data_IF_435754203839
#
_entry.id   IF_435754203839
#
_cell.length_a   1.000
_cell.length_b   1.000
_cell.length_c   1.000
_cell.angle_alpha   90.00
_cell.angle_beta   90.00
_cell.angle_gamma   90.00
#
_symmetry.space_group_name_H-M   'P 1'
#
loop_
_entity.id
_entity.type
_entity.pdbx_description
1 polymer ?
#
# COMPACT_ATOMS: atom_id res chain seq x y z
N UNK A 1 40.25 -40.87 10.94
CA UNK A 1 42.04 -40.58 10.63
C UNK A 1 41.64 -39.17 9.76
N UNK A 2 41.45 -38.06 10.68
CA UNK A 2 42.33 -37.08 12.08
C UNK A 2 44.07 -37.27 11.27
N UNK A 3 44.87 -36.40 10.91
CA UNK A 3 45.01 -35.64 11.98
C UNK A 3 44.76 -33.73 11.72
N UNK A 4 44.68 -32.96 12.96
CA UNK A 4 44.98 -31.96 12.81
C UNK A 4 46.46 -31.54 13.37
N UNK A 5 47.48 -30.55 13.28
CA UNK A 5 48.33 -29.76 14.83
C UNK A 5 47.68 -28.46 15.20
N UNK A 6 47.50 -28.05 16.19
CA UNK A 6 48.03 -28.08 17.45
C UNK A 6 49.60 -27.08 17.64
N UNK A 7 48.53 -26.04 18.45
CA UNK A 7 49.19 -25.10 19.65
C UNK A 7 50.62 -25.01 19.72
N UNK A 8 50.71 -23.20 19.72
CA UNK A 8 51.63 -22.35 20.79
C UNK A 8 51.15 -22.04 21.40
N UNK A 9 51.16 -22.08 22.70
CA UNK A 9 51.00 -20.88 24.23
C UNK A 9 52.46 -20.73 24.70
N UNK A 10 52.67 -19.09 24.81
CA UNK A 10 53.61 -18.80 25.48
C UNK A 10 53.86 -17.14 25.58
N UNK A 11 53.97 -16.72 26.18
CA UNK A 11 54.16 -16.68 27.90
C UNK A 11 53.69 -14.91 28.11
N UNK A 12 53.68 -14.37 29.21
CA UNK A 12 52.82 -13.61 30.19
C UNK A 12 54.09 -12.36 30.36
N UNK A 13 53.43 -11.44 30.28
CA UNK A 13 54.50 -10.29 31.06
C UNK A 13 53.59 -8.70 31.35
N UNK A 14 52.91 -8.95 32.40
CA UNK A 14 52.77 -7.45 33.21
C UNK A 14 52.77 -6.51 32.87
N UNK A 15 51.64 -5.58 32.77
CA UNK A 15 50.77 -4.02 33.50
C UNK A 15 51.87 -3.33 33.39
N UNK A 16 51.40 -1.94 32.31
CA UNK A 16 51.64 -0.83 32.72
C UNK A 16 50.35 0.32 32.89
N UNK A 17 49.89 0.90 33.94
CA UNK A 17 48.50 1.72 34.06
C UNK A 17 49.15 2.93 33.06
N UNK A 18 48.39 3.43 32.05
CA UNK A 18 48.55 4.95 32.08
C UNK A 18 47.01 5.88 32.28
N UNK A 19 46.86 6.80 33.22
CA UNK A 19 45.90 7.36 33.18
C UNK A 19 45.69 8.81 32.13
N UNK A 20 44.90 8.78 31.48
CA UNK A 20 44.60 9.92 30.38
C UNK A 20 43.50 10.39 30.09
N UNK A 21 43.39 11.79 30.90
CA UNK A 21 41.93 12.81 30.85
C UNK A 21 41.73 12.81 29.47
N UNK A 22 40.62 13.12 29.17
CA UNK A 22 40.28 12.99 27.92
C UNK A 22 38.87 14.21 28.34
N UNK A 23 38.96 14.94 28.43
CA UNK A 23 38.06 16.36 28.23
C UNK A 23 37.69 16.39 26.82
N UNK A 24 36.60 15.89 26.30
CA UNK A 24 36.42 15.90 24.40
C UNK A 24 34.78 16.47 24.69
N UNK A 25 34.33 17.73 24.58
CA UNK A 25 33.01 18.39 24.60
C UNK A 25 32.06 17.61 23.94
N UNK A 26 31.31 16.77 24.38
CA UNK A 26 29.39 15.94 23.80
C UNK A 26 29.13 17.56 23.95
N UNK A 27 29.10 18.25 23.07
CA UNK A 27 27.69 19.05 23.24
C UNK A 27 26.12 18.48 22.64
N UNK A 28 25.83 17.74 23.83
CA UNK A 28 24.73 17.37 23.61
C UNK A 28 23.76 18.40 24.50
N UNK A 29 23.19 19.64 23.97
CA UNK A 29 22.66 20.23 24.86
C UNK A 29 20.87 19.86 25.07
N UNK A 30 21.13 19.52 25.87
CA UNK A 30 19.53 19.21 26.56
C UNK A 30 18.22 20.15 26.16
N UNK A 31 17.50 19.68 25.25
CA UNK A 31 16.31 20.20 25.67
C UNK A 31 15.77 20.71 26.67
N UNK A 32 15.99 21.95 26.80
CA UNK A 32 15.35 22.61 28.25
C UNK A 32 13.61 22.81 28.22
N UNK A 33 13.00 22.23 28.18
CA UNK A 33 11.68 21.80 28.82
C UNK A 33 11.37 22.33 30.30
N UNK A 34 10.80 23.60 30.42
CA UNK A 34 10.86 24.41 31.72
C UNK A 34 10.62 25.56 32.25
N UNK A 35 11.35 26.42 30.67
CA UNK A 35 11.06 27.74 30.35
C UNK A 35 9.92 28.84 29.88
N UNK A 36 9.28 28.01 29.40
CA UNK A 36 8.33 28.55 28.40
C UNK A 36 7.01 29.46 29.34
N UNK A 37 6.61 30.81 28.77
CA UNK A 37 5.86 31.25 28.62
C UNK A 37 4.77 31.17 27.96
N UNK A 38 3.49 31.34 28.97
CA UNK A 38 2.21 31.17 28.10
C UNK A 38 1.67 32.78 27.59
N UNK A 39 2.45 33.97 28.25
CA UNK A 39 2.43 35.12 27.48
C UNK A 39 3.25 35.27 26.60
N UNK A 40 2.71 36.03 25.67
CA UNK A 40 3.64 36.71 24.44
C UNK A 40 3.19 36.51 23.29
N UNK A 41 3.63 37.30 22.14
CA UNK A 41 3.55 37.22 20.69
C UNK A 41 4.00 35.69 19.83
N UNK A 42 2.92 35.40 19.90
CA UNK A 42 2.82 33.98 18.74
C UNK A 42 2.75 34.39 17.09
N UNK A 43 3.31 33.93 16.57
CA UNK A 43 3.19 33.42 14.95
C UNK A 43 2.09 32.58 14.67
N UNK A 44 0.97 33.34 14.41
CA UNK A 44 -0.22 32.56 14.13
C UNK A 44 0.20 31.05 12.92
N UNK A 45 -0.02 29.74 13.08
CA UNK A 45 0.06 28.57 12.49
C UNK A 45 -0.49 28.59 11.20
N UNK A 46 -1.40 29.53 10.51
CA UNK A 46 -1.92 29.66 9.10
C UNK A 46 -0.66 30.22 8.52
N UNK A 47 -0.09 31.27 9.19
CA UNK A 47 0.97 32.40 8.11
C UNK A 47 2.13 31.54 8.22
N UNK A 48 2.42 30.21 9.06
CA UNK A 48 3.63 29.81 9.06
C UNK A 48 3.33 28.80 8.10
N UNK A 49 2.13 28.07 7.66
CA UNK A 49 1.84 26.90 6.44
C UNK A 49 1.94 27.89 5.13
N UNK A 50 1.21 29.21 4.85
CA UNK A 50 0.73 29.64 4.23
C UNK A 50 0.24 28.81 3.25
N UNK A 51 0.06 29.66 1.88
CA UNK A 51 -0.80 29.19 0.61
C UNK A 51 -0.30 28.43 -0.39
N UNK A 52 1.04 28.36 -0.20
CA UNK A 52 1.66 27.82 -1.16
C UNK A 52 2.65 26.36 -0.43
N UNK A 53 3.09 25.38 -1.21
CA UNK A 53 3.46 23.72 -0.82
C UNK A 53 4.70 24.16 0.21
N UNK A 54 5.36 25.40 0.41
CA UNK A 54 5.87 25.49 1.52
C UNK A 54 6.19 26.71 2.15
N UNK A 55 6.59 26.42 3.41
CA UNK A 55 6.33 27.67 4.30
C UNK A 55 7.14 29.05 4.02
N UNK A 56 6.42 30.34 4.03
CA UNK A 56 7.24 31.30 3.87
C UNK A 56 8.22 31.94 4.83
N UNK A 57 7.44 31.23 5.92
CA UNK A 57 8.79 31.31 7.45
C UNK A 57 10.46 29.64 6.84
N UNK A 58 10.24 29.21 5.81
CA UNK A 58 11.18 28.10 6.10
C UNK A 58 12.66 28.90 6.59
N UNK A 59 12.84 27.67 7.68
CA UNK A 59 14.19 27.69 8.23
C UNK A 59 14.32 29.01 8.99
N UNK A 60 13.64 30.22 9.59
CA UNK A 60 13.43 31.05 10.35
C UNK A 60 13.15 30.03 11.58
N UNK A 61 13.34 30.95 12.85
CA UNK A 61 12.87 30.61 14.38
C UNK A 61 11.06 31.76 14.11
N UNK A 62 10.50 30.45 15.52
CA UNK A 62 8.53 31.16 15.53
C UNK A 62 8.94 30.29 16.64
N UNK A 63 7.88 31.46 17.64
CA UNK A 63 6.86 31.44 18.97
C UNK A 63 5.68 30.60 18.07
N UNK A 64 5.08 29.42 18.82
CA UNK A 64 3.39 29.48 18.34
C UNK A 64 2.99 28.71 19.95
N UNK A 65 1.32 28.97 19.58
CA UNK A 65 0.53 28.58 20.50
C UNK A 65 -0.39 28.03 20.02
N UNK A 66 -0.51 26.45 20.33
CA UNK A 66 -1.63 25.60 20.16
C UNK A 66 -1.98 24.62 20.77
N UNK A 67 -3.40 23.79 19.80
CA UNK A 67 -3.61 22.53 21.35
C UNK A 67 -3.18 21.72 20.25
N UNK A 68 -2.54 20.60 21.21
CA UNK A 68 -2.10 18.82 21.07
C UNK A 68 -3.43 18.63 20.40
N UNK A 69 -3.47 18.02 18.84
CA UNK A 69 -4.18 17.63 18.17
C UNK A 69 -4.04 15.78 18.65
N UNK A 70 -2.87 15.08 18.18
CA UNK A 70 -2.58 13.86 17.98
C UNK A 70 -1.11 14.19 18.37
N UNK A 71 -0.48 12.73 19.08
CA UNK A 71 0.54 11.93 19.49
C UNK A 71 1.11 11.27 18.56
N UNK A 72 2.27 10.94 17.91
CA UNK A 72 2.67 9.45 17.70
C UNK A 72 4.62 9.75 18.01
N UNK A 73 4.87 8.33 17.23
CA UNK A 73 6.38 8.19 17.46
C UNK A 73 7.21 9.23 17.25
N UNK A 74 7.11 10.18 16.53
CA UNK A 74 7.92 10.93 16.02
C UNK A 74 8.25 12.18 16.37
N UNK A 75 6.76 12.38 17.01
CA UNK A 75 6.08 14.22 17.42
C UNK A 75 4.75 14.01 17.37
N UNK A 76 4.33 15.13 17.57
CA UNK A 76 2.88 15.90 17.64
C UNK A 76 2.73 16.99 16.77
N UNK A 77 0.75 16.91 17.05
CA UNK A 77 0.34 17.69 15.85
C UNK A 77 -0.57 18.73 16.54
N UNK A 78 -0.01 20.27 16.51
CA UNK A 78 -0.39 21.07 17.15
C UNK A 78 -1.42 22.17 16.42
N UNK A 79 -2.56 22.18 16.69
CA UNK A 79 -3.42 23.35 16.05
C UNK A 79 -4.16 24.74 16.63
N UNK A 80 -4.58 25.44 15.88
CA UNK A 80 -5.02 27.12 16.37
C UNK A 80 -6.22 26.50 17.00
N UNK A 81 -6.09 27.04 18.18
CA UNK A 81 -7.33 27.27 18.35
C UNK A 81 -7.90 28.03 18.01
N UNK A 82 -8.15 29.06 17.22
CA UNK A 82 -8.48 30.47 16.61
C UNK A 82 -8.27 30.13 14.94
N UNK A 83 -9.36 30.10 14.27
CA UNK A 83 -8.93 29.95 12.91
C UNK A 83 -8.57 31.15 12.21
N UNK A 84 -8.09 31.18 11.14
CA UNK A 84 -7.68 32.54 10.40
C UNK A 84 -8.68 32.43 9.40
N UNK A 85 -9.70 31.70 9.20
CA UNK A 85 -10.93 31.91 8.13
C UNK A 85 -10.30 31.47 6.92
N UNK A 86 -9.09 31.41 6.17
CA UNK A 86 -8.75 31.26 5.21
C UNK A 86 -8.94 29.52 4.51
N UNK A 87 -9.45 29.08 4.18
CA UNK A 87 -9.39 27.50 3.44
C UNK A 87 -8.24 27.10 2.41
N UNK A 88 -7.12 28.71 2.59
CA UNK A 88 -6.19 28.13 1.45
C UNK A 88 -4.64 27.86 3.02
N UNK A 89 -4.94 28.21 3.68
CA UNK A 89 -4.15 28.05 5.10
C UNK A 89 -4.28 26.44 5.89
N UNK A 90 -3.10 25.72 6.48
CA UNK A 90 -3.87 25.07 7.52
C UNK A 90 -3.73 25.86 8.54
N UNK A 91 -4.22 25.61 9.92
CA UNK A 91 -4.17 25.71 10.98
C UNK A 91 -3.59 24.70 12.09
N UNK A 92 -2.89 23.92 11.30
CA UNK A 92 -1.91 22.87 12.22
C UNK A 92 -0.40 22.69 11.81
N UNK A 93 0.62 22.60 12.01
CA UNK A 93 1.77 22.21 12.45
C UNK A 93 2.32 20.65 13.17
N UNK A 94 3.25 20.18 12.43
CA UNK A 94 3.78 18.84 12.80
C UNK A 94 5.29 19.52 13.67
N UNK A 95 5.28 19.28 14.82
CA UNK A 95 6.15 19.82 15.79
C UNK A 95 7.24 18.03 15.92
N UNK A 96 8.17 18.02 15.35
CA UNK A 96 8.87 16.83 14.88
C UNK A 96 10.23 16.91 16.09
N UNK A 97 9.93 15.88 17.17
CA UNK A 97 10.49 16.37 18.34
C UNK A 97 10.25 14.28 18.94
N UNK A 98 10.94 13.26 18.03
CA UNK A 98 10.71 11.68 18.70
C UNK A 98 11.13 11.55 20.05
N UNK A 99 12.08 12.67 20.77
CA UNK A 99 11.78 12.42 22.46
C UNK A 99 10.41 13.47 23.36
N UNK A 100 9.60 13.27 23.80
CA UNK A 100 8.68 14.14 23.85
C UNK A 100 8.64 14.09 25.16
N UNK A 101 8.15 14.84 25.91
CA UNK A 101 8.45 15.01 27.31
C UNK A 101 6.72 13.94 27.70
N UNK A 102 6.96 13.00 28.85
CA UNK A 102 6.10 11.75 28.88
C UNK A 102 4.97 12.54 29.69
N UNK A 103 4.93 13.56 29.52
CA UNK A 103 3.59 13.85 30.78
C UNK A 103 2.82 14.89 29.57
N UNK A 104 3.07 15.22 28.18
CA UNK A 104 2.27 15.89 27.01
C UNK A 104 0.97 14.85 26.62
N UNK A 105 -0.05 15.44 26.59
CA UNK A 105 -1.30 14.53 26.02
C UNK A 105 -1.89 15.45 25.05
N UNK A 106 -2.66 14.76 24.20
CA UNK A 106 -3.61 15.59 23.60
C UNK A 106 -4.78 16.39 24.20
N UNK A 107 -5.44 17.54 23.65
CA UNK A 107 -5.88 18.69 24.51
C UNK A 107 -5.03 19.18 25.39
N UNK A 108 -4.35 19.34 25.49
CA UNK A 108 -2.96 20.15 26.22
C UNK A 108 -3.17 21.72 25.19
N UNK A 109 -2.75 22.45 25.59
CA UNK A 109 -2.65 24.10 24.89
C UNK A 109 -0.84 23.77 25.34
N UNK A 110 0.01 24.49 24.46
CA UNK A 110 1.68 24.24 24.45
C UNK A 110 1.49 25.96 23.60
N UNK A 111 2.72 26.47 24.33
CA UNK A 111 3.59 27.65 23.22
C UNK A 111 4.97 26.79 23.12
N UNK A 112 5.55 26.70 22.14
CA UNK A 112 6.61 26.39 22.00
C UNK A 112 7.03 27.61 21.01
N UNK A 113 8.59 27.16 20.78
CA UNK A 113 9.98 28.07 20.37
C UNK A 113 10.35 26.82 19.02
N UNK A 114 10.31 26.95 18.02
CA UNK A 114 10.79 25.94 16.79
C UNK A 114 11.29 26.61 15.67
N UNK A 115 12.51 25.64 14.57
CA UNK A 115 12.75 26.16 13.66
C UNK A 115 11.79 25.57 12.52
N UNK A 116 11.58 26.48 11.44
CA UNK A 116 10.48 25.98 10.42
C UNK A 116 11.18 24.88 9.70
N UNK A 117 10.77 23.68 9.58
CA UNK A 117 11.37 22.95 8.04
C UNK A 117 10.08 21.93 7.52
N UNK A 118 10.75 21.94 5.73
CA UNK A 118 10.01 21.38 5.39
C UNK A 118 10.20 20.05 5.21
N UNK A 119 9.38 19.10 5.85
CA UNK A 119 9.94 17.55 5.90
C UNK A 119 9.08 16.53 4.61
N UNK A 120 10.35 16.15 3.97
CA UNK A 120 9.52 15.10 2.54
C UNK A 120 11.13 15.55 1.18
N UNK A 121 10.65 14.89 0.27
CA UNK A 121 11.28 14.55 -0.88
C UNK A 121 10.71 14.83 -2.14
N UNK A 122 9.46 15.27 -1.87
CA UNK A 122 8.19 15.69 -3.22
C UNK A 122 7.91 17.13 -2.99
N UNK A 123 7.01 17.47 -3.58
CA UNK A 123 6.53 18.75 -3.96
C UNK A 123 6.13 19.70 -2.72
N UNK A 124 4.79 18.53 -2.64
CA UNK A 124 4.11 18.24 -1.15
C UNK A 124 5.09 17.98 -0.19
N UNK A 125 6.12 18.60 1.03
CA UNK A 125 6.42 18.58 2.37
C UNK A 125 5.72 18.95 2.95
N UNK A 126 5.95 18.40 3.96
CA UNK A 126 5.49 18.63 5.61
C UNK A 126 6.06 19.65 6.13
N UNK A 127 5.14 20.75 6.39
CA UNK A 127 5.56 21.81 7.40
C UNK A 127 5.80 21.54 8.54
N UNK A 128 7.02 21.88 9.20
CA UNK A 128 7.32 20.88 10.75
C UNK A 128 8.11 22.21 11.26
N UNK A 129 7.82 21.85 12.75
CA UNK A 129 9.05 22.39 13.69
C UNK A 129 9.78 21.71 13.92
N UNK A 130 11.28 21.58 14.35
CA UNK A 130 12.72 21.18 14.95
C UNK A 130 13.13 21.84 15.67
N UNK A 131 14.18 21.67 16.64
CA UNK A 131 15.26 22.33 17.30
C UNK A 131 14.64 22.91 18.25
N UNK A 132 13.44 22.23 19.06
CA UNK A 132 12.09 22.91 20.24
C UNK A 132 12.74 23.00 21.52
N UNK A 133 12.51 24.64 21.64
CA UNK A 133 12.92 25.16 22.80
C UNK A 133 11.50 26.03 23.66
N UNK A 134 12.12 26.25 25.03
CA UNK A 134 10.76 26.87 25.44
C UNK A 134 9.16 26.51 25.53
N UNK A 135 9.11 25.53 25.47
CA UNK A 135 7.90 24.91 25.90
C UNK A 135 7.39 24.91 26.98
N UNK A 136 5.86 25.61 26.71
CA UNK A 136 5.42 25.90 28.01
C UNK A 136 4.16 24.70 28.28
N UNK A 137 3.15 24.33 29.08
CA UNK A 137 2.02 24.13 28.76
C UNK A 137 1.20 25.13 29.15
N UNK A 138 -0.32 25.35 29.07
CA UNK A 138 -0.84 26.64 29.27
C UNK A 138 -2.08 26.49 29.45
N UNK A 139 -2.96 27.08 30.49
CA UNK A 139 -4.08 26.87 30.84
C UNK A 139 -4.73 24.99 31.01
N UNK A 140 -6.16 24.96 31.46
CA UNK A 140 -6.99 23.72 31.41
C UNK A 140 -6.93 23.07 29.91
N UNK A 141 -7.32 22.06 29.84
CA UNK A 141 -7.18 20.53 28.69
C UNK A 141 -8.09 21.88 27.74
N UNK A 142 -8.25 21.73 26.67
CA UNK A 142 -8.83 22.84 25.49
C UNK A 142 -9.82 21.15 24.28
N UNK A 143 -10.69 21.19 24.01
CA UNK A 143 -11.35 20.89 22.76
C UNK A 143 -10.32 20.63 21.87
N UNK A 144 -10.23 19.58 20.92
CA UNK A 144 -9.63 19.08 19.92
C UNK A 144 -10.18 19.93 18.56
N UNK A 145 -9.60 20.89 17.75
CA UNK A 145 -10.61 21.24 16.69
C UNK A 145 -10.56 20.09 15.30
N UNK A 146 -11.47 19.85 14.83
CA UNK A 146 -12.21 19.31 14.16
C UNK A 146 -12.51 20.07 12.82
N UNK A 147 -11.67 19.77 11.43
CA UNK A 147 -12.56 19.80 10.06
C UNK A 147 -13.33 18.83 9.42
N UNK A 148 -14.87 19.23 9.02
CA UNK A 148 -15.34 18.54 8.31
C UNK A 148 -14.82 18.42 6.88
N UNK A 149 -14.56 17.36 5.71
CA UNK A 149 -14.49 17.91 4.69
C UNK A 149 -15.59 16.39 3.85
N UNK A 150 -14.69 16.89 2.56
CA UNK A 150 -15.62 15.72 1.75
C UNK A 150 -14.63 15.27 0.12
N UNK A 151 -14.81 14.29 -0.09
CA UNK A 151 -13.86 14.15 -1.75
C UNK A 151 -15.07 14.92 -2.38
N UNK A 152 -14.45 14.81 -3.88
CA UNK A 152 -13.28 15.11 -4.13
C UNK A 152 -12.32 16.40 -3.84
N UNK A 153 -10.88 16.01 -3.42
CA UNK A 153 -10.18 17.17 -3.18
C UNK A 153 -9.41 16.96 -4.06
N UNK A 154 -8.38 18.52 -4.49
CA UNK A 154 -7.44 18.24 -5.33
C UNK A 154 -6.06 18.20 -4.30
N UNK A 155 -5.09 18.79 -5.27
CA UNK A 155 -3.58 18.51 -4.47
C UNK A 155 -3.35 19.69 -3.60
N UNK A 156 -4.51 20.86 -3.67
CA UNK A 156 -4.20 22.06 -3.04
C UNK A 156 -5.05 22.13 -2.13
N UNK A 157 -6.09 21.44 -1.94
CA UNK A 157 -6.92 21.63 -0.85
C UNK A 157 -6.58 20.58 -0.16
N UNK A 158 -6.02 19.66 0.04
CA UNK A 158 -4.85 18.59 0.63
C UNK A 158 -4.04 19.22 1.45
N UNK A 159 -3.48 20.01 0.66
CA UNK A 159 -2.65 20.98 1.59
C UNK A 159 -2.83 21.81 2.55
N UNK A 160 -3.69 22.46 1.76
CA UNK A 160 -5.08 23.45 3.19
C UNK A 160 -5.33 22.46 4.48
N UNK A 161 -5.09 21.37 4.00
CA UNK A 161 -5.95 20.66 5.22
C UNK A 161 -4.60 19.85 6.08
N UNK A 162 -3.14 20.07 5.33
CA UNK A 162 -1.84 19.74 6.54
C UNK A 162 -1.72 19.54 7.68
N UNK A 163 -1.55 18.74 8.18
CA UNK A 163 -1.43 18.37 9.72
C UNK A 163 -2.89 18.58 10.59
N UNK A 164 -3.86 19.40 9.72
CA UNK A 164 -5.24 19.15 10.68
C UNK A 164 -5.94 17.43 10.87
N UNK A 165 -6.41 17.73 11.96
CA UNK A 165 -7.69 17.42 12.52
C UNK A 165 -8.61 17.23 11.53
N UNK A 166 -9.20 16.09 10.87
CA UNK A 166 -10.17 16.32 9.89
C UNK A 166 -11.31 14.87 9.90
N UNK A 167 -12.57 14.98 9.87
CA UNK A 167 -13.71 14.37 9.22
C UNK A 167 -14.16 14.34 8.42
N UNK A 168 -14.48 13.16 7.53
CA UNK A 168 -14.43 12.92 6.36
C UNK A 168 -16.25 12.70 6.70
N UNK A 169 -17.52 13.43 5.42
CA UNK A 169 -18.33 12.93 5.39
C UNK A 169 -19.06 12.26 3.60
N UNK A 170 -19.71 10.93 3.97
CA UNK A 170 -20.26 10.46 2.66
C UNK A 170 -19.93 9.06 2.61
N UNK A 171 -20.40 8.82 1.45
CA UNK A 171 -19.76 7.43 1.43
C UNK A 171 -18.77 6.79 1.01
N UNK A 172 -17.88 6.16 1.76
CA UNK A 172 -16.51 6.21 1.23
C UNK A 172 -16.48 4.74 1.84
N UNK A 173 -15.69 4.14 0.12
CA UNK A 173 -15.23 2.87 0.06
C UNK A 173 -13.67 2.81 -0.34
N UNK A 174 -13.36 1.35 0.55
CA UNK A 174 -12.16 0.63 0.39
C UNK A 174 -11.61 0.47 -1.29
N UNK A 175 -10.83 1.13 -1.44
CA UNK A 175 -10.45 1.02 -3.14
C UNK A 175 -8.80 0.51 -3.15
N UNK A 176 -8.32 0.39 -2.25
CA UNK A 176 -6.88 0.06 -2.54
C UNK A 176 -6.62 -0.97 -1.22
N UNK A 177 -6.08 -2.31 -0.85
CA UNK A 177 -5.51 -3.00 0.12
C UNK A 177 -4.12 -3.60 0.26
N UNK A 178 -3.97 -2.95 -0.82
CA UNK A 178 -2.09 -3.74 -1.39
C UNK A 178 -1.30 -3.59 -0.14
N UNK A 179 -1.12 -2.81 0.72
CA UNK A 179 -0.32 -2.17 1.63
C UNK A 179 -0.46 -2.04 3.22
N UNK A 180 -2.28 -2.75 3.26
CA UNK A 180 -2.67 -3.30 4.26
C UNK A 180 -2.29 -3.88 5.22
N UNK A 181 -1.50 -4.65 5.13
CA UNK A 181 -0.39 -5.69 5.87
C UNK A 181 0.59 -4.75 6.71
N UNK A 182 0.97 -3.74 6.22
CA UNK A 182 1.61 -2.26 6.82
C UNK A 182 0.68 -1.32 7.20
N UNK A 183 -0.30 -1.39 7.10
CA UNK A 183 -1.65 -0.60 7.48
C UNK A 183 -1.87 0.61 6.53
N UNK A 184 -1.35 0.58 5.41
CA UNK A 184 -2.00 1.63 4.49
C UNK A 184 -3.09 0.98 3.73
N UNK A 185 -4.14 1.53 3.51
CA UNK A 185 -5.73 0.83 2.45
C UNK A 185 -5.61 2.57 1.85
N UNK A 186 -6.77 2.63 0.80
CA UNK A 186 -7.17 3.98 0.12
C UNK A 186 -8.27 3.49 0.24
N UNK A 187 -8.89 5.25 0.10
CA UNK A 187 -10.91 5.01 -0.04
C UNK A 187 -10.85 5.94 -1.15
N UNK A 188 -12.17 5.98 -1.82
CA UNK A 188 -12.78 7.08 -2.56
C UNK A 188 -14.47 7.17 -2.00
N UNK A 189 -14.78 8.16 -2.72
CA UNK A 189 -15.84 8.64 -2.54
C UNK A 189 -17.14 8.03 -3.62
N UNK A 190 -18.12 7.32 -3.34
CA UNK A 190 -18.53 6.38 -4.57
C UNK A 190 -18.34 5.40 -5.03
N UNK A 191 -17.52 4.64 -4.39
CA UNK A 191 -16.88 3.58 -4.73
C UNK A 191 -15.67 2.94 -5.33
N UNK A 192 -16.17 2.15 -6.24
CA UNK A 192 -14.45 1.49 -6.66
C UNK A 192 -13.87 2.36 -7.87
N UNK A 193 -13.23 3.11 -7.56
CA UNK A 193 -12.74 3.92 -9.03
C UNK A 193 -12.16 3.05 -10.50
N UNK A 194 -12.36 3.83 -11.32
CA UNK A 194 -12.47 2.88 -12.95
C UNK A 194 -10.73 2.95 -13.06
N UNK A 195 -10.35 1.94 -13.97
CA UNK A 195 -9.02 2.09 -14.10
C UNK A 195 -8.69 3.10 -15.64
N UNK A 196 -8.08 3.96 -15.80
CA UNK A 196 -8.15 5.09 -16.82
C UNK A 196 -8.45 4.86 -18.07
N UNK A 197 -7.84 3.41 -18.51
CA UNK A 197 -8.42 3.04 -19.97
C UNK A 197 -9.84 2.62 -20.20
N UNK A 198 -10.14 1.87 -18.73
CA UNK A 198 -11.49 1.43 -19.13
C UNK A 198 -12.50 2.41 -19.80
N UNK A 199 -12.80 3.63 -19.27
CA UNK A 199 -13.30 4.51 -19.46
C UNK A 199 -13.26 5.81 -20.31
N UNK A 200 -11.57 6.02 -20.70
CA UNK A 200 -11.27 6.59 -22.01
C UNK A 200 -9.85 6.41 -22.60
N UNK A 201 -9.66 6.67 -23.44
CA UNK A 201 -8.66 6.42 -24.85
C UNK A 201 -7.26 6.68 -24.06
N UNK A 202 -6.12 5.79 -24.43
CA UNK A 202 -5.03 5.89 -23.97
C UNK A 202 -4.43 7.61 -24.20
N UNK A 203 -3.87 8.23 -23.38
CA UNK A 203 -3.09 9.57 -23.85
C UNK A 203 -3.90 10.47 -22.83
N UNK A 204 -4.26 11.91 -23.20
CA UNK A 204 -4.96 13.12 -22.34
C UNK A 204 -5.85 12.66 -21.70
N UNK A 205 -7.18 11.93 -22.41
CA UNK A 205 -8.27 11.76 -22.09
C UNK A 205 -7.97 10.47 -20.46
N UNK A 206 -7.15 9.40 -20.76
CA UNK A 206 -7.02 8.48 -19.60
C UNK A 206 -6.45 9.39 -18.50
N UNK A 207 -5.02 10.22 -18.80
CA UNK A 207 -4.21 10.98 -17.59
C UNK A 207 -5.27 11.78 -17.48
N UNK A 208 -6.75 12.54 -17.57
CA UNK A 208 -7.49 13.55 -16.99
C UNK A 208 -8.28 12.63 -16.12
N UNK A 209 -8.42 11.17 -16.28
CA UNK A 209 -9.36 10.09 -15.51
C UNK A 209 -8.37 10.29 -14.21
N UNK A 210 -7.15 9.67 -14.34
CA UNK A 210 -6.05 9.29 -13.46
C UNK A 210 -6.30 10.30 -12.47
N UNK A 211 -6.10 11.79 -13.27
CA UNK A 211 -6.44 12.72 -11.44
C UNK A 211 -7.67 12.70 -10.95
N UNK A 212 -8.75 12.92 -12.36
CA UNK A 212 -10.01 12.92 -11.28
C UNK A 212 -10.55 11.94 -10.00
N UNK A 213 -9.59 10.51 -10.30
CA UNK A 213 -9.15 9.09 -10.00
C UNK A 213 -8.60 9.57 -8.55
N UNK A 214 -7.43 10.38 -8.57
CA UNK A 214 -6.85 10.75 -7.30
C UNK A 214 -7.31 11.81 -6.65
N UNK A 215 -8.13 12.87 -7.32
CA UNK A 215 -9.07 14.01 -6.51
C UNK A 215 -10.00 13.18 -5.68
N UNK A 216 -11.02 11.82 -6.21
CA UNK A 216 -11.82 11.53 -5.45
C UNK A 216 -11.08 10.30 -4.36
N UNK A 217 -9.52 10.11 -4.05
CA UNK A 217 -9.56 9.31 -3.01
C UNK A 217 -8.40 9.33 -2.32
N UNK A 218 -8.84 9.07 -0.92
CA UNK A 218 -7.39 9.57 -0.16
C UNK A 218 -6.66 8.01 0.43
N UNK A 219 -5.58 8.25 0.84
CA UNK A 219 -4.52 7.55 1.37
C UNK A 219 -4.89 7.42 2.64
N UNK A 220 -5.32 6.11 3.80
CA UNK A 220 -5.12 6.22 5.00
C UNK A 220 -4.47 4.90 5.61
N UNK A 221 -4.45 5.54 6.47
CA UNK A 221 -3.35 4.30 7.62
C UNK A 221 -3.55 4.25 9.11
N UNK A 222 -4.08 2.75 9.32
CA UNK A 222 -4.75 2.09 10.14
C UNK A 222 -3.94 2.85 11.64
N UNK A 223 -4.62 2.72 12.49
CA UNK A 223 -3.93 3.19 14.42
C UNK A 223 -2.91 2.09 14.90
N UNK A 224 -1.79 2.96 15.38
CA UNK A 224 -1.07 1.93 15.74
C UNK A 224 -1.52 0.95 16.38
N UNK A 225 -1.25 -0.40 16.35
CA UNK A 225 -1.55 -1.57 16.77
C UNK A 225 -2.67 -2.44 15.82
N UNK A 226 -3.71 -1.55 15.45
CA UNK A 226 -4.86 -2.13 14.36
C UNK A 226 -4.37 -2.97 13.49
N UNK A 227 -4.66 -4.46 13.40
CA UNK A 227 -4.57 -5.30 12.74
C UNK A 227 -6.10 -5.76 12.04
N UNK A 228 -6.54 -5.02 11.56
CA UNK A 228 -8.49 -5.15 11.31
C UNK A 228 -8.00 -5.46 9.52
N UNK A 229 -8.68 -7.11 9.32
CA UNK A 229 -8.30 -7.11 7.76
C UNK A 229 -9.63 -6.63 6.68
N UNK A 230 -9.87 -6.44 5.99
CA UNK A 230 -10.97 -6.20 5.40
C UNK A 230 -10.82 -5.83 3.87
N UNK A 231 -11.99 -6.41 2.97
CA UNK A 231 -11.64 -6.14 1.20
C UNK A 231 -11.90 -5.26 0.50
N UNK A 232 -11.59 -5.19 -0.58
CA UNK A 232 -11.56 -3.88 -1.47
C UNK A 232 -13.34 -4.13 -1.49
N UNK A 233 -13.99 -2.99 -1.91
CA UNK A 233 -15.38 -2.59 -1.74
C UNK A 233 -15.99 -2.49 0.03
N UNK A 234 -15.22 -2.70 0.62
CA UNK A 234 -15.83 -2.51 1.58
C UNK A 234 -16.15 -1.05 2.16
N UNK A 235 -17.07 -0.62 2.72
CA UNK A 235 -17.27 0.57 3.19
C UNK A 235 -16.79 1.11 5.01
N UNK A 236 -16.02 2.27 4.55
CA UNK A 236 -15.61 2.59 5.76
C UNK A 236 -16.63 3.53 6.33
N UNK A 237 -16.42 3.57 7.50
CA UNK A 237 -17.20 4.22 8.01
C UNK A 237 -16.88 5.59 8.55
N UNK A 238 -16.48 7.06 8.06
CA UNK A 238 -15.38 7.94 8.41
C UNK A 238 -15.31 7.81 10.04
N UNK A 239 -14.16 8.83 10.55
CA UNK A 239 -13.56 8.86 11.39
C UNK A 239 -13.02 9.84 11.57
N UNK A 240 -12.62 10.82 12.92
CA UNK A 240 -11.87 11.58 13.04
C UNK A 240 -10.08 11.38 12.82
N UNK A 241 -9.30 12.26 12.09
CA UNK A 241 -8.08 11.56 11.85
C UNK A 241 -7.42 12.42 11.62
N UNK A 242 -6.04 12.63 11.96
CA UNK A 242 -4.86 13.33 10.98
C UNK A 242 -4.59 13.41 9.81
N UNK A 243 -4.68 14.47 8.78
CA UNK A 243 -4.43 14.52 7.80
C UNK A 243 -2.50 14.97 7.84
N UNK A 244 -1.49 13.92 7.55
CA UNK A 244 -0.36 13.71 8.14
C UNK A 244 0.38 13.44 6.68
N UNK A 245 1.86 13.28 6.72
CA UNK A 245 2.58 12.77 5.92
C UNK A 245 3.21 11.57 5.81
N UNK A 246 3.48 10.97 5.05
CA UNK A 246 4.54 9.69 4.96
C UNK A 246 5.98 9.67 4.55
N UNK A 247 6.37 11.49 4.49
CA UNK A 247 7.85 11.61 3.79
C UNK A 247 7.64 11.64 2.34
N UNK A 248 6.91 11.09 2.01
CA UNK A 248 5.91 11.02 0.11
C UNK A 248 5.15 11.96 -0.30
N UNK A 249 3.67 11.56 0.66
CA UNK A 249 2.68 11.94 0.39
C UNK A 249 1.70 11.98 1.43
N UNK A 250 0.74 12.76 1.13
CA UNK A 250 -0.37 13.04 2.63
C UNK A 250 -1.31 12.18 2.57
N UNK A 251 -1.35 11.41 3.65
CA UNK A 251 -2.24 10.43 4.02
C UNK A 251 -2.87 10.58 5.15
N UNK A 252 -4.06 10.30 5.84
CA UNK A 252 -5.38 10.03 7.08
C UNK A 252 -4.62 9.18 8.06
N UNK A 253 -3.88 9.69 9.06
CA UNK A 253 -3.63 8.62 10.57
C UNK A 253 -4.33 8.66 11.07
N UNK A 254 -5.30 7.07 11.13
CA UNK A 254 -6.21 6.97 12.06
C UNK A 254 -5.40 6.68 13.93
N UNK A 255 -6.44 7.70 14.43
CA UNK A 255 -6.35 7.32 16.04
C UNK A 255 -6.91 6.69 16.59
N UNK A 256 -8.31 6.24 16.39
CA UNK A 256 -8.70 4.91 16.42
C UNK A 256 -8.87 3.47 15.93
N UNK A 257 -9.07 2.11 16.04
CA UNK A 257 -9.22 1.11 15.27
C UNK A 257 -10.11 1.80 13.84
N UNK A 258 -9.27 1.20 12.67
CA UNK A 258 -11.09 1.01 12.17
C UNK A 258 -12.28 1.15 12.06
N UNK A 259 -13.39 1.74 11.62
CA UNK A 259 -14.60 0.97 11.10
C UNK A 259 -15.05 0.63 10.11
N UNK A 260 -14.92 -0.63 9.54
CA UNK A 260 -15.56 -1.42 8.58
C UNK A 260 -16.42 -1.57 8.32
N UNK A 261 -17.53 -1.52 7.67
CA UNK A 261 -18.55 -2.49 7.08
C UNK A 261 -18.00 -3.14 5.97
N UNK A 262 -18.27 -4.50 6.24
CA UNK A 262 -17.87 -5.71 5.18
C UNK A 262 -18.43 -5.55 3.88
N UNK A 263 -17.91 -5.30 2.67
CA UNK A 263 -18.47 -5.46 1.31
C UNK A 263 -19.43 -6.76 1.45
N UNK A 264 -20.49 -6.50 1.06
CA UNK A 264 -21.78 -7.85 0.52
C UNK A 264 -20.96 -8.24 -0.92
N UNK A 265 -20.42 -9.65 -0.75
CA UNK A 265 -20.19 -10.44 -1.99
C UNK A 265 -21.13 -10.52 -2.51
N UNK A 266 -21.78 -10.38 -3.79
CA UNK A 266 -23.35 -10.57 -4.83
C UNK A 266 -22.98 -12.07 -4.83
N UNK A 267 -24.57 -12.20 -4.70
CA UNK A 267 -24.36 -14.11 -5.22
C UNK A 267 -24.07 -14.20 -6.59
N UNK A 268 -23.18 -15.21 -6.52
CA UNK A 268 -23.00 -15.38 -7.89
C UNK A 268 -23.29 -16.85 -9.01
N UNK A 269 -24.91 -15.82 -9.67
CA UNK A 269 -25.86 -16.58 -9.90
C UNK A 269 -25.01 -18.05 -10.80
N UNK A 270 -25.56 -19.31 -10.70
CA UNK A 270 -25.06 -20.42 -11.36
C UNK A 270 -25.37 -19.89 -13.05
N UNK A 271 -24.52 -20.54 -13.46
CA UNK A 271 -24.06 -20.38 -15.32
C UNK A 271 -25.63 -20.53 -16.00
N UNK A 272 -26.67 -20.19 -16.95
CA UNK A 272 -27.20 -20.43 -17.45
C UNK A 272 -27.03 -22.28 -18.02
N UNK A 273 -27.55 -23.14 -17.75
CA UNK A 273 -27.53 -24.32 -18.64
C UNK A 273 -26.67 -24.29 -20.04
N UNK A 274 -27.19 -23.69 -21.08
CA UNK A 274 -26.37 -23.09 -22.20
C UNK A 274 -25.13 -21.98 -22.38
N UNK A 275 -25.08 -21.51 -21.48
CA UNK A 275 -24.05 -20.86 -21.01
C UNK A 275 -22.42 -21.28 -20.70
N UNK A 276 -21.52 -20.38 -21.07
CA UNK A 276 -20.18 -21.07 -20.71
C UNK A 276 -19.84 -20.24 -20.24
N UNK A 277 -19.30 -19.51 -18.96
CA UNK A 277 -18.54 -19.23 -17.86
C UNK A 277 -17.17 -18.99 -18.04
N UNK A 278 -16.38 -18.11 -18.39
CA UNK A 278 -14.84 -17.59 -18.80
C UNK A 278 -14.38 -16.56 -17.59
N UNK A 279 -13.78 -17.10 -16.89
CA UNK A 279 -12.71 -15.87 -15.92
C UNK A 279 -11.59 -15.91 -16.40
N UNK A 280 -11.11 -14.40 -16.21
CA UNK A 280 -9.75 -14.16 -16.61
C UNK A 280 -9.76 -13.77 -15.17
N UNK A 281 -7.84 -14.13 -14.38
CA UNK A 281 -7.71 -13.96 -13.50
C UNK A 281 -6.07 -14.00 -13.02
N UNK A 282 -5.38 -12.46 -12.91
CA UNK A 282 -4.45 -12.53 -12.14
C UNK A 282 -4.27 -13.10 -10.73
N UNK A 283 -3.41 -14.23 -11.03
CA UNK A 283 -3.15 -14.78 -9.45
C UNK A 283 -2.33 -14.21 -8.17
N UNK A 284 -1.83 -12.97 -9.04
CA UNK A 284 -0.74 -12.12 -7.48
C UNK A 284 0.59 -12.71 -7.41
N UNK A 285 1.26 -13.30 -8.57
CA UNK A 285 2.22 -14.90 -8.21
C UNK A 285 2.03 -15.85 -7.59
N UNK A 286 1.11 -16.40 -8.00
CA UNK A 286 1.45 -18.26 -7.64
C UNK A 286 2.60 -19.09 -8.18
N UNK A 287 3.13 -18.53 -7.36
CA UNK A 287 4.71 -19.68 -7.30
C UNK A 287 4.40 -20.81 -5.91
N UNK A 288 4.56 -22.07 -6.24
CA UNK A 288 4.45 -23.24 -5.46
C UNK A 288 5.73 -23.93 -5.15
N UNK A 289 6.66 -23.07 -5.76
CA UNK A 289 8.57 -23.23 -4.49
C UNK A 289 8.83 -24.46 -5.61
N UNK A 290 8.84 -25.39 -4.67
CA UNK A 290 9.39 -26.98 -5.79
C UNK A 290 8.39 -28.23 -6.09
N UNK A 291 6.79 -27.82 -5.72
CA UNK A 291 5.84 -28.44 -5.66
C UNK A 291 5.30 -29.12 -4.72
N UNK A 292 6.41 -29.68 -3.59
CA UNK A 292 6.48 -30.65 -2.46
C UNK A 292 6.34 -29.59 -1.45
N UNK A 293 5.66 -28.67 -1.34
CA UNK A 293 6.12 -27.84 -0.04
C UNK A 293 7.24 -27.31 0.80
N UNK A 294 8.10 -27.23 -0.68
CA UNK A 294 9.40 -26.63 0.26
C UNK A 294 9.70 -25.65 -1.20
N UNK A 295 11.34 -24.85 -1.12
CA UNK A 295 11.57 -23.87 -2.36
C UNK A 295 10.87 -22.55 -1.90
N UNK A 296 10.49 -21.97 -0.78
CA UNK A 296 10.54 -20.47 -0.03
C UNK A 296 11.67 -19.90 0.25
N UNK A 297 11.52 -18.99 0.43
CA UNK A 297 11.02 -18.19 -0.62
C UNK A 297 10.99 -18.09 -1.78
N UNK A 298 10.32 -17.96 -2.57
CA UNK A 298 10.16 -18.16 -3.86
C UNK A 298 10.60 -16.71 -4.53
N UNK A 299 11.40 -17.11 -5.89
CA UNK A 299 11.74 -15.68 -6.41
C UNK A 299 10.50 -14.21 -6.73
N UNK A 300 8.82 -14.86 -6.42
CA UNK A 300 7.83 -13.93 -6.71
C UNK A 300 7.19 -14.68 -5.84
N UNK A 301 6.23 -13.93 -5.50
CA UNK A 301 5.23 -14.24 -4.09
C UNK A 301 5.16 -14.55 -3.04
N UNK A 302 4.75 -15.90 -2.67
CA UNK A 302 5.13 -16.06 -0.95
C UNK A 302 6.38 -16.26 -0.51
N UNK A 303 6.61 -15.81 0.71
CA UNK A 303 7.38 -16.19 1.41
C UNK A 303 7.70 -17.41 2.12
N UNK A 304 6.71 -18.26 2.23
CA UNK A 304 6.18 -19.04 3.23
C UNK A 304 5.47 -20.21 2.50
N UNK A 305 5.73 -21.60 3.05
CA UNK A 305 4.67 -22.48 2.39
C UNK A 305 2.96 -22.46 2.83
N UNK A 306 3.13 -21.53 3.96
CA UNK A 306 1.82 -21.17 5.06
C UNK A 306 1.16 -20.42 4.44
N UNK A 307 1.80 -19.13 3.68
CA UNK A 307 1.04 -18.14 3.47
C UNK A 307 0.79 -18.74 1.75
N UNK A 308 1.38 -19.53 0.65
CA UNK A 308 0.92 -19.76 -0.46
C UNK A 308 0.06 -20.98 -0.03
N UNK A 309 -0.02 -21.97 0.76
CA UNK A 309 -1.34 -22.52 1.05
C UNK A 309 -2.43 -21.83 1.52
N UNK A 310 -2.61 -20.80 2.04
CA UNK A 310 -3.68 -19.49 1.72
C UNK A 310 -4.16 -19.41 0.66
N UNK A 311 -3.51 -18.93 -0.08
CA UNK A 311 -3.78 -18.23 -1.52
C UNK A 311 -4.23 -18.98 -2.42
N UNK A 312 -3.97 -20.26 -2.01
CA UNK A 312 -4.42 -21.68 -2.94
C UNK A 312 -5.74 -22.09 -2.23
N UNK A 313 -6.30 -21.86 -0.67
CA UNK A 313 -7.51 -22.11 -0.22
C UNK A 313 -8.07 -21.08 -0.78
N UNK A 314 -7.59 -20.05 -1.20
CA UNK A 314 -8.87 -18.66 -1.66
C UNK A 314 -8.99 -19.22 -3.29
N UNK A 315 -7.85 -19.29 -3.59
CA UNK A 315 -8.34 -19.37 -5.14
C UNK A 315 -8.96 -20.56 -5.40
N UNK A 316 -8.90 -21.69 -4.74
CA UNK A 316 -9.41 -22.82 -4.63
C UNK A 316 -10.88 -22.71 -4.54
N UNK A 317 -11.49 -21.68 -3.32
CA UNK A 317 -12.79 -21.36 -2.91
C UNK A 317 -13.46 -20.93 -3.86
N UNK A 318 -12.51 -19.51 -4.40
CA UNK A 318 -13.38 -18.66 -5.51
C UNK A 318 -13.77 -19.52 -6.90
N UNK A 319 -12.97 -20.43 -6.84
CA UNK A 319 -13.13 -21.06 -8.57
C UNK A 319 -14.34 -21.91 -8.34
N UNK A 320 -14.35 -23.19 -6.86
CA UNK A 320 -15.58 -23.61 -6.73
C UNK A 320 -16.93 -22.77 -6.58
N UNK A 321 -17.05 -21.31 -6.05
CA UNK A 321 -17.97 -20.18 -6.01
C UNK A 321 -18.13 -19.80 -7.52
N UNK A 322 -17.52 -19.06 -8.63
CA UNK A 322 -17.67 -19.28 -9.31
C UNK A 322 -18.09 -20.47 -10.54
N UNK A 323 -17.66 -21.74 -10.33
CA UNK A 323 -17.72 -22.75 -11.30
C UNK A 323 -17.49 -22.15 -13.25
N UNK A 324 -16.83 -21.43 -13.15
CA UNK A 324 -16.11 -21.33 -14.83
C UNK A 324 -15.94 -22.65 -15.59
N UNK A 325 -16.26 -22.88 -16.54
CA UNK A 325 -16.40 -23.91 -17.47
C UNK A 325 -14.53 -23.78 -18.22
N UNK A 326 -14.01 -22.20 -18.00
CA UNK A 326 -12.42 -21.97 -18.44
C UNK A 326 -12.01 -20.31 -17.91
N UNK A 327 -10.94 -21.32 -17.82
CA UNK A 327 -9.67 -20.20 -16.49
C UNK A 327 -8.23 -19.26 -17.23
N UNK A 328 -8.84 -18.37 -17.73
CA UNK A 328 -7.05 -18.09 -17.89
C UNK A 328 -6.59 -16.87 -17.24
N UNK A 329 -5.44 -17.25 -16.48
CA UNK A 329 -4.42 -16.53 -15.94
C UNK A 329 -3.55 -16.01 -16.24
N UNK A 330 -3.19 -14.72 -15.11
CA UNK A 330 -1.76 -13.85 -15.10
C UNK A 330 -1.23 -14.57 -14.08
N UNK A 331 0.24 -14.55 -14.14
CA UNK A 331 0.85 -14.99 -12.51
C UNK A 331 1.24 -16.01 -11.91
N UNK A 332 0.95 -17.02 -13.14
CA UNK A 332 1.47 -18.17 -13.02
C UNK A 332 3.01 -18.53 -12.66
N UNK A 333 3.45 -19.00 -12.29
CA UNK A 333 5.12 -19.52 -12.31
C UNK A 333 5.67 -20.19 -13.47
N UNK A 334 6.58 -19.38 -13.77
CA UNK A 334 6.82 -20.40 -15.54
C UNK A 334 8.16 -21.52 -15.08
N UNK A 335 7.36 -22.52 -14.55
CA UNK A 335 7.97 -24.10 -14.99
C UNK A 335 7.46 -25.15 -15.14
N UNK A 336 6.56 -24.58 -16.47
CA UNK A 336 5.99 -25.78 -17.01
C UNK A 336 5.25 -26.21 -17.22
N UNK A 337 4.46 -27.62 -16.93
CA UNK A 337 3.50 -28.46 -16.82
C UNK A 337 3.48 -29.58 -16.48
N UNK A 338 4.67 -29.87 -15.84
CA UNK A 338 4.45 -31.23 -15.04
C UNK A 338 4.46 -31.38 -14.14
N UNK A 339 4.05 -32.31 -13.34
CA UNK A 339 3.46 -33.17 -12.05
C UNK A 339 4.13 -32.00 -10.53
N UNK A 340 5.13 -31.57 -11.07
CA UNK A 340 5.11 -30.47 -9.63
C UNK A 340 5.34 -28.65 -9.91
N UNK A 341 4.91 -28.59 -11.05
CA UNK A 341 4.67 -27.15 -11.85
C UNK A 341 3.44 -26.43 -10.64
N UNK A 342 3.71 -24.99 -11.18
CA UNK A 342 2.80 -24.78 -10.23
C UNK A 342 0.63 -24.57 -11.59
N UNK A 343 1.59 -24.78 -12.64
CA UNK A 343 0.27 -25.31 -13.81
C UNK A 343 -0.79 -26.86 -13.35
N UNK A 344 0.51 -27.50 -12.86
CA UNK A 344 -0.26 -28.93 -12.29
C UNK A 344 -0.91 -28.47 -11.09
N UNK A 345 -0.56 -27.75 -10.33
CA UNK A 345 -0.68 -27.38 -8.60
C UNK A 345 -2.08 -26.82 -8.78
N UNK A 346 -2.14 -25.76 -9.28
CA UNK A 346 -3.74 -24.83 -9.86
C UNK A 346 -4.84 -25.93 -10.62
N UNK A 347 -4.28 -26.85 -11.80
CA UNK A 347 -5.05 -27.47 -12.03
C UNK A 347 -5.85 -29.06 -10.92
N UNK A 348 -4.88 -29.45 -10.22
CA UNK A 348 -5.64 -29.65 -8.95
C UNK A 348 -6.35 -29.49 -7.91
N UNK A 349 -6.53 -28.31 -7.67
CA UNK A 349 -7.02 -27.10 -7.63
C UNK A 349 -8.84 -26.96 -7.88
N UNK A 350 -8.47 -26.86 -8.84
CA UNK A 350 -9.61 -26.69 -10.22
C UNK A 350 -10.50 -27.92 -9.79
N UNK A 351 -10.04 -28.93 -9.92
CA UNK A 351 -10.19 -30.28 -10.32
C UNK A 351 -11.39 -30.32 -9.07
N UNK A 352 -10.87 -30.05 -7.82
CA UNK A 352 -10.65 -30.48 -6.32
C UNK A 352 -11.92 -29.00 -5.93
N UNK A 353 -12.01 -27.80 -6.22
CA UNK A 353 -12.71 -27.09 -5.80
C UNK A 353 -14.06 -27.12 -7.07
N UNK A 354 -14.11 -27.45 -7.81
CA UNK A 354 -15.14 -27.55 -8.86
C UNK A 354 -15.78 -28.76 -8.74
N UNK A 355 -15.08 -29.74 -8.47
CA UNK A 355 -15.56 -31.41 -8.85
C UNK A 355 -15.94 -32.11 -9.99
N UNK A 356 -15.33 -30.81 -10.72
CA UNK A 356 -15.23 -31.15 -12.57
C UNK A 356 -13.83 -31.68 -12.97
N UNK A 357 -13.50 -32.27 -14.32
CA UNK A 357 -12.29 -32.73 -15.02
C UNK A 357 -11.65 -31.75 -15.60
N UNK A 358 -10.46 -30.60 -15.05
CA UNK A 358 -9.78 -29.99 -15.93
C UNK A 358 -8.64 -30.08 -16.69
N UNK A 359 -8.36 -29.56 -17.65
CA UNK A 359 -6.92 -30.15 -18.60
C UNK A 359 -6.25 -28.53 -18.76
N UNK A 360 -5.31 -28.42 -19.10
CA UNK A 360 -4.35 -27.16 -19.52
C UNK A 360 -3.88 -27.11 -21.06
N UNK A 361 -4.58 -26.22 -21.40
CA UNK A 361 -4.06 -25.98 -23.08
C UNK A 361 -2.68 -25.08 -23.19
N UNK A 362 -1.84 -26.37 -23.01
CA UNK A 362 -0.26 -26.10 -22.83
C UNK A 362 0.60 -26.33 -24.62
N UNK A 363 1.22 -25.41 -25.13
CA UNK A 363 1.77 -25.62 -26.31
C UNK A 363 2.74 -26.11 -26.07
N UNK A 364 3.60 -25.85 -25.12
CA UNK A 364 4.67 -27.38 -24.55
C UNK A 364 4.36 -27.69 -23.10
N UNK A 365 5.58 -28.43 -22.46
CA UNK A 365 4.83 -28.71 -21.58
C UNK A 365 6.33 -28.43 -20.90
N UNK A 366 7.01 -27.48 -21.20
CA UNK A 366 8.35 -26.63 -20.77
C UNK A 366 7.80 -25.66 -20.79
N UNK A 367 8.95 -24.44 -20.07
CA UNK A 367 8.38 -22.79 -19.98
C UNK A 367 7.96 -22.32 -20.82
N UNK A 368 7.37 -20.89 -21.00
CA UNK A 368 6.99 -20.06 -21.82
C UNK A 368 7.54 -18.67 -22.13
N UNK A 369 8.82 -18.80 -23.20
CA UNK A 369 9.84 -17.71 -22.62
C UNK A 369 10.48 -17.71 -21.66
N UNK A 370 11.29 -16.52 -21.34
CA UNK A 370 12.27 -16.21 -19.83
C UNK A 370 12.27 -15.54 -18.67
N UNK A 371 10.97 -14.95 -19.07
CA UNK A 371 10.31 -14.24 -17.68
C UNK A 371 10.05 -15.51 -16.57
N UNK A 372 9.93 -15.64 -15.21
CA UNK A 372 9.70 -16.34 -14.50
C UNK A 372 7.96 -16.00 -14.39
N UNK A 373 7.20 -15.01 -14.68
CA UNK A 373 5.90 -15.40 -14.50
C UNK A 373 5.70 -16.04 -16.23
N UNK A 374 4.35 -16.91 -16.09
CA UNK A 374 3.68 -17.32 -17.41
C UNK A 374 2.14 -16.75 -17.35
N UNK A 375 1.50 -16.93 -18.36
CA UNK A 375 -0.10 -16.77 -18.41
C UNK A 375 -0.23 -18.91 -18.55
N UNK A 376 -1.59 -18.88 -18.59
CA UNK A 376 -2.49 -20.19 -18.15
C UNK A 376 -3.47 -20.22 -19.24
N UNK A 377 -4.25 -21.29 -19.08
CA UNK A 377 -4.93 -21.53 -19.95
C UNK A 377 -5.31 -22.86 -19.38
N UNK A 378 -6.52 -22.90 -18.56
CA UNK A 378 -7.02 -24.35 -18.55
C UNK A 378 -8.95 -24.49 -18.63
N UNK A 379 -9.75 -25.84 -19.09
CA UNK A 379 -10.79 -25.28 -19.31
C UNK A 379 -11.10 -27.29 -18.59
N UNK A 380 -12.33 -26.93 -18.67
CA UNK A 380 -13.15 -28.31 -18.18
C UNK A 380 -13.47 -28.84 -19.63
N UNK A 381 -13.06 -30.47 -19.44
CA UNK A 381 -13.09 -31.26 -20.72
C UNK A 381 -14.67 -31.86 -21.24
N UNK A 382 -15.61 -31.47 -20.13
CA UNK A 382 -16.60 -32.14 -19.91
C UNK A 382 -17.34 -31.20 -21.43
N UNK A 383 -17.02 -29.64 -21.23
CA UNK A 383 -17.38 -28.82 -21.46
C UNK A 383 -17.31 -28.34 -22.84
N UNK A 384 -15.52 -28.37 -22.65
CA UNK A 384 -14.75 -27.77 -23.77
C UNK A 384 -14.56 -29.03 -24.49
N UNK A 385 -14.13 -29.34 -26.07
CA UNK A 385 -13.15 -29.25 -26.49
C UNK A 385 -12.22 -28.51 -26.95
N UNK A 386 -10.92 -29.18 -27.51
CA UNK A 386 -9.85 -28.32 -28.20
C UNK A 386 -9.88 -27.95 -29.35
N UNK A 387 -9.82 -27.49 -30.51
CA UNK A 387 -9.77 -27.79 -32.06
C UNK A 387 -8.31 -27.29 -32.33
N UNK A 388 -7.43 -28.33 -32.74
CA UNK A 388 -5.74 -27.84 -33.14
C UNK A 388 -5.37 -27.46 -31.71
N UNK A 389 -4.03 -27.85 -31.73
CA UNK A 389 -3.16 -27.56 -30.75
C UNK A 389 -2.92 -25.63 -30.28
N UNK A 390 -2.68 -25.96 -28.89
CA UNK A 390 -2.88 -24.49 -28.39
C UNK A 390 -1.49 -23.67 -29.09
N UNK A 391 -1.37 -22.58 -28.94
CA UNK A 391 -0.31 -21.92 -29.91
C UNK A 391 -0.02 -20.65 -28.71
N UNK A 392 1.47 -20.64 -29.15
CA UNK A 392 1.99 -19.14 -28.11
C UNK A 392 3.23 -18.55 -29.51
N UNK A 393 2.69 -16.94 -29.89
CA UNK A 393 3.56 -16.76 -31.13
C UNK A 393 4.91 -16.40 -30.39
N UNK A 394 5.56 -16.44 -30.88
CA UNK A 394 7.33 -16.45 -30.25
C UNK A 394 7.61 -15.28 -31.30
N UNK A 395 6.93 -13.91 -31.68
CA UNK A 395 7.32 -13.07 -32.49
C UNK A 395 8.45 -11.75 -32.05
N UNK A 396 8.99 -10.96 -32.70
CA UNK A 396 9.78 -9.91 -32.15
C UNK A 396 9.37 -9.03 -31.36
N UNK A 397 7.51 -8.75 -31.06
CA UNK A 397 6.92 -7.56 -30.51
C UNK A 397 6.99 -8.53 -28.52
N UNK A 398 7.67 -9.89 -28.92
CA UNK A 398 7.50 -10.61 -27.41
C UNK A 398 9.15 -11.06 -27.21
N UNK A 399 9.86 -10.40 -27.47
CA UNK A 399 11.61 -11.14 -27.48
C UNK A 399 11.71 -10.47 -25.65
N UNK A 400 11.56 -9.37 -25.57
CA UNK A 400 12.35 -8.38 -24.41
C UNK A 400 11.25 -7.86 -23.18
N UNK A 401 11.50 -8.77 -22.18
CA UNK A 401 10.72 -8.47 -20.94
C UNK A 401 9.13 -8.72 -20.70
N UNK A 402 9.10 -9.79 -21.85
CA UNK A 402 7.62 -10.53 -21.97
C UNK A 402 7.04 -11.74 -21.69
N UNK A 403 5.88 -11.46 -21.36
CA UNK A 403 5.19 -13.18 -20.82
C UNK A 403 4.68 -13.13 -22.69
N UNK A 404 4.97 -14.55 -22.54
CA UNK A 404 4.81 -14.94 -24.37
C UNK A 404 3.06 -15.72 -23.99
N UNK A 405 2.26 -15.09 -24.80
CA UNK A 405 0.97 -15.09 -24.91
C UNK A 405 0.37 -16.44 -25.58
N UNK A 406 -0.62 -17.07 -24.83
CA UNK A 406 -1.29 -18.03 -25.15
C UNK A 406 -2.33 -18.38 -25.53
N UNK A 407 -2.59 -19.02 -27.03
CA UNK A 407 -3.76 -18.58 -27.15
C UNK A 407 -4.61 -19.93 -27.82
N UNK A 408 -5.73 -20.49 -27.97
CA UNK A 408 -6.31 -21.99 -27.85
C UNK A 408 -7.89 -21.87 -28.45
N UNK A 409 -8.25 -22.32 -29.71
CA UNK A 409 -10.08 -22.59 -29.99
C UNK A 409 -10.20 -23.48 -29.39
N UNK A 410 -11.51 -23.54 -29.04
CA UNK A 410 -12.45 -23.98 -27.86
C UNK A 410 -13.44 -24.47 -29.09
N UNK A 411 -13.94 -25.87 -29.22
CA UNK A 411 -15.30 -25.87 -29.38
C UNK A 411 -16.37 -26.51 -28.05
N UNK A 412 -17.35 -25.65 -27.86
CA UNK A 412 -18.16 -25.66 -26.55
C UNK A 412 -19.44 -27.11 -27.11
N UNK A 413 -19.11 -28.04 -26.28
CA UNK A 413 -19.64 -29.58 -26.77
C UNK A 413 -21.09 -29.82 -27.12
N UNK A 414 -21.55 -28.29 -26.21
CA UNK A 414 -23.49 -28.64 -25.81
C UNK A 414 -23.73 -27.80 -27.18
N UNK A 415 -23.30 -26.27 -27.59
CA UNK A 415 -23.76 -25.68 -28.76
C UNK A 415 -23.13 -25.79 -30.19
N UNK A 416 -21.60 -26.62 -30.31
CA UNK A 416 -20.60 -27.04 -31.34
C UNK A 416 -20.09 -25.15 -32.00
N UNK A 417 -20.32 -24.16 -30.86
CA UNK A 417 -20.00 -23.16 -31.39
C UNK A 417 -18.60 -22.73 -31.09
N UNK A 418 -17.95 -22.38 -31.74
CA UNK A 418 -15.93 -21.99 -31.92
C UNK A 418 -15.59 -20.52 -31.68
N UNK A 419 -14.91 -20.23 -30.37
CA UNK A 419 -14.24 -19.40 -30.05
C UNK A 419 -12.62 -19.70 -29.63
N UNK A 420 -11.95 -18.39 -30.03
CA UNK A 420 -10.67 -18.27 -29.80
C UNK A 420 -10.52 -17.54 -28.46
N UNK A 421 -9.74 -17.85 -27.45
CA UNK A 421 -9.59 -17.48 -26.46
C UNK A 421 -7.89 -17.08 -26.25
N UNK A 422 -7.26 -15.81 -26.00
CA UNK A 422 -5.96 -15.35 -26.38
C UNK A 422 -5.56 -14.89 -25.32
N UNK A 423 -4.46 -15.34 -24.20
CA UNK A 423 -4.30 -14.79 -22.98
C UNK A 423 -2.94 -13.94 -22.76
N UNK A 424 -2.93 -12.69 -22.93
CA UNK A 424 -1.97 -11.43 -22.20
C UNK A 424 -1.19 -11.37 -21.40
N UNK A 425 -0.61 -10.99 -20.80
CA UNK A 425 -0.09 -10.30 -19.67
C UNK A 425 1.17 -9.14 -19.75
N UNK A 426 0.72 -8.47 -20.84
CA UNK A 426 1.71 -7.09 -20.86
C UNK A 426 2.36 -6.33 -19.47
N UNK A 427 3.59 -6.19 -19.71
CA UNK A 427 4.59 -5.19 -18.94
C UNK A 427 3.83 -4.30 -18.21
N UNK A 428 3.92 -3.76 -16.69
CA UNK A 428 3.53 -3.07 -16.48
C UNK A 428 4.27 -1.44 -16.82
N UNK A 429 3.75 -0.48 -16.87
CA UNK A 429 3.67 1.17 -17.17
C UNK A 429 4.79 1.67 -16.34
N UNK A 430 4.96 1.21 -15.25
CA UNK A 430 5.69 1.74 -14.30
C UNK A 430 7.27 1.59 -13.96
N UNK A 431 7.69 0.59 -14.76
CA UNK A 431 9.27 0.24 -15.08
C UNK A 431 9.36 0.46 -16.19
N UNK A 432 8.85 1.08 -17.74
CA UNK A 432 9.00 1.18 -19.00
C UNK A 432 10.82 1.99 -18.60
N UNK A 433 11.68 1.50 -19.30
CA UNK A 433 13.11 1.96 -19.57
C UNK A 433 12.28 3.45 -20.36
N UNK A 434 12.83 4.32 -20.31
CA UNK A 434 13.12 5.61 -21.27
C UNK A 434 13.43 5.06 -22.61
N UNK A 435 12.49 5.12 -23.47
CA UNK A 435 12.96 4.93 -24.66
C UNK A 435 13.42 5.41 -25.52
#
# INVERSE_FOLDING_TARGET
MIPAPVRGRFGALTQLLALGLITGCSGDLPSTFGSGSCEGDFTAIGQIQGTDWRSPFQGERVSVQGVITAINDHGLYLESLESDDDPRTSEALFIHEPKLPAHLREGQQLTLNGRVEELGRRRDTQTALRNISDLARCGEPQARPVTTVTLPLDAREREALENMRVDFSGDLFVTDVYHLRRGDFTVAIGGMLPAPTEVARPGKAARRQERENRDAQQRVRLAPGDKTHFAMGSQWLPEVAVLGHDGYNARLLLEEPVRILPVAVPEIAAAAPDSLRIVAFNLENYFNGNGRGQGFPTPRGAETSAEFKQQRAQVKGLMGALQPGLLAVMELENDGNEKHSAASDLRADLNAGTGADWAIAAPRNAKLGSDQIAVGLFYRTDLLKTVGAPQSPDAAAFDLLNRLPVAQLFEHRASGERFLVVVNHFKSKGSCPDQ
#
